data_IF_174860561442
#
_entry.id   IF_174860561442
#
_cell.length_a   1.000
_cell.length_b   1.000
_cell.length_c   1.000
_cell.angle_alpha   90.00
_cell.angle_beta   90.00
_cell.angle_gamma   90.00
#
_symmetry.space_group_name_H-M   'P 1'
#
loop_
_entity.id
_entity.type
_entity.pdbx_description
1 polymer ?
#
# COMPACT_ATOMS: atom_id res chain seq x y z
N UNK A 1 13.57 2.15 9.82
CA UNK A 1 15.58 2.44 9.08
C UNK A 1 16.09 1.16 8.87
N UNK A 2 16.51 0.59 10.09
CA UNK A 2 17.70 -0.43 9.54
C UNK A 2 17.43 -1.68 8.54
N UNK A 3 15.46 -1.91 8.52
CA UNK A 3 15.69 -2.69 7.42
C UNK A 3 15.75 -2.41 6.44
N UNK A 4 15.99 -1.16 6.09
CA UNK A 4 15.77 -0.33 4.92
C UNK A 4 17.40 -0.14 3.95
N UNK A 5 18.04 0.58 4.90
CA UNK A 5 19.26 0.67 5.03
C UNK A 5 20.12 -0.81 4.62
N UNK A 6 19.85 -1.79 5.90
CA UNK A 6 20.24 -3.10 5.62
C UNK A 6 19.76 -3.87 4.08
N UNK A 7 18.66 -3.82 3.28
CA UNK A 7 18.47 -4.11 2.30
C UNK A 7 19.35 -3.53 1.05
N UNK A 8 19.72 -2.21 1.33
CA UNK A 8 19.97 -1.18 0.43
C UNK A 8 21.85 -1.96 0.36
N UNK A 9 21.92 -2.16 1.32
CA UNK A 9 23.34 -2.73 1.56
C UNK A 9 23.90 -4.48 0.42
N UNK A 10 22.75 -4.89 1.48
CA UNK A 10 22.58 -5.89 0.82
C UNK A 10 22.38 -6.50 -0.15
N UNK A 11 21.56 -5.82 -1.58
CA UNK A 11 21.38 -5.73 -2.29
C UNK A 11 23.00 -5.70 -3.76
N UNK A 12 23.55 -4.78 -2.99
CA UNK A 12 24.71 -4.64 -3.59
C UNK A 12 25.93 -5.91 -3.97
N UNK A 13 25.62 -6.89 -3.15
CA UNK A 13 25.95 -8.13 -2.94
C UNK A 13 25.90 -9.18 -3.41
N UNK A 14 26.22 -9.96 -4.77
CA UNK A 14 25.26 -10.97 -5.41
C UNK A 14 25.46 -12.35 -4.22
N UNK A 15 26.39 -12.08 -3.55
CA UNK A 15 26.62 -13.58 -2.48
C UNK A 15 25.76 -13.61 -1.37
N UNK A 16 24.52 -12.66 -0.96
CA UNK A 16 23.74 -12.19 -0.29
C UNK A 16 22.32 -13.27 -0.27
N UNK A 17 22.49 -13.85 0.84
CA UNK A 17 21.82 -15.20 0.89
C UNK A 17 20.51 -15.10 0.80
N UNK A 18 19.28 -15.19 0.20
CA UNK A 18 17.96 -14.91 -0.28
C UNK A 18 17.32 -15.02 0.97
N UNK A 19 17.10 -15.61 2.39
CA UNK A 19 16.55 -15.78 3.57
C UNK A 19 16.99 -14.53 4.27
N UNK A 20 18.01 -13.83 4.10
CA UNK A 20 18.39 -12.46 4.65
C UNK A 20 17.81 -11.30 3.88
N UNK A 21 17.87 -11.60 2.41
CA UNK A 21 16.85 -10.68 1.89
C UNK A 21 14.78 -10.88 2.30
N UNK A 22 14.89 -12.12 2.48
CA UNK A 22 13.56 -11.91 3.34
C UNK A 22 13.38 -11.48 4.33
N UNK A 23 14.31 -11.39 5.11
CA UNK A 23 14.08 -11.60 6.86
C UNK A 23 14.15 -9.89 6.88
N UNK A 24 14.66 -9.09 6.16
CA UNK A 24 14.40 -7.89 6.23
C UNK A 24 13.12 -7.27 5.65
N UNK A 25 13.08 -7.72 4.71
CA UNK A 25 11.22 -8.00 3.96
C UNK A 25 10.46 -7.93 5.26
N UNK A 26 10.58 -8.85 6.21
CA UNK A 26 10.02 -9.09 7.03
C UNK A 26 10.09 -8.20 8.35
N UNK A 27 11.15 -7.38 8.71
CA UNK A 27 11.63 -6.51 9.51
C UNK A 27 10.72 -5.17 8.84
N UNK A 28 10.38 -4.80 7.57
CA UNK A 28 9.88 -3.62 7.47
C UNK A 28 8.50 -3.50 7.39
N UNK A 29 8.00 -4.83 7.52
CA UNK A 29 6.43 -5.26 7.93
C UNK A 29 6.02 -4.41 9.24
N UNK A 30 7.31 -4.29 10.07
CA UNK A 30 6.98 -3.11 11.77
C UNK A 30 6.67 -1.79 11.21
N UNK A 31 7.36 -1.41 10.15
CA UNK A 31 6.93 0.03 9.87
C UNK A 31 5.53 0.24 9.41
N UNK A 32 4.73 -0.52 8.44
CA UNK A 32 3.07 -0.91 7.77
C UNK A 32 2.43 -1.00 9.37
N UNK A 33 3.05 -1.68 10.35
CA UNK A 33 2.26 -1.90 11.35
C UNK A 33 1.95 -0.65 12.08
N UNK A 34 2.88 0.62 12.00
CA UNK A 34 2.83 2.30 12.51
C UNK A 34 1.32 2.40 12.54
N UNK A 35 1.34 2.41 11.15
CA UNK A 35 -0.44 2.94 10.78
C UNK A 35 -1.53 2.47 11.64
N UNK A 36 -1.13 1.00 12.14
CA UNK A 36 -2.26 0.99 13.78
C UNK A 36 -2.66 1.63 14.63
N UNK A 37 -1.24 2.30 14.49
CA UNK A 37 -0.74 3.21 15.93
C UNK A 37 -1.73 5.08 15.64
N UNK A 38 -1.26 5.31 14.28
CA UNK A 38 -1.60 6.26 13.98
C UNK A 38 -3.11 6.47 13.84
N UNK A 39 -3.48 5.84 12.98
CA UNK A 39 -5.08 5.92 12.38
C UNK A 39 -5.92 6.34 13.50
N UNK A 40 -6.15 5.64 14.76
CA UNK A 40 -6.70 5.64 15.85
C UNK A 40 -7.16 7.34 16.43
N UNK A 41 -5.70 7.95 16.41
CA UNK A 41 -6.08 9.02 17.13
C UNK A 41 -6.43 10.53 16.23
N UNK A 42 -6.94 10.15 14.70
CA UNK A 42 -7.48 10.88 14.06
C UNK A 42 -9.45 10.66 14.58
N UNK A 43 -9.53 9.65 14.77
CA UNK A 43 -10.93 9.60 15.23
C UNK A 43 -11.40 10.54 16.51
N UNK A 44 -9.93 10.53 17.47
CA UNK A 44 -10.19 11.25 18.67
C UNK A 44 -10.59 12.93 18.01
N UNK A 45 -9.82 13.21 17.62
CA UNK A 45 -9.88 14.67 17.05
C UNK A 45 -11.21 15.48 16.08
N UNK A 46 -12.24 14.77 15.76
CA UNK A 46 -13.09 14.92 14.59
C UNK A 46 -14.24 14.13 15.64
N UNK A 47 -15.52 14.70 14.79
CA UNK A 47 -16.97 14.37 15.36
C UNK A 47 -17.08 13.09 14.56
N UNK A 48 -18.16 11.93 15.26
CA UNK A 48 -18.16 10.95 14.72
C UNK A 48 -18.78 11.27 12.84
N UNK A 49 -19.89 12.17 12.62
CA UNK A 49 -20.30 12.85 11.33
C UNK A 49 -19.60 12.64 10.80
N UNK A 50 -17.82 13.22 10.84
CA UNK A 50 -17.20 13.25 10.02
C UNK A 50 -16.00 12.33 9.61
N UNK A 51 -16.19 11.32 10.29
CA UNK A 51 -15.03 10.18 11.21
C UNK A 51 -14.82 9.94 9.57
N UNK A 52 -15.75 9.36 8.26
CA UNK A 52 -15.19 9.04 7.20
C UNK A 52 -14.49 9.74 6.09
N UNK A 53 -14.54 11.26 6.49
CA UNK A 53 -13.70 12.15 5.75
C UNK A 53 -12.64 12.41 6.14
N UNK A 54 -12.35 12.24 7.52
CA UNK A 54 -11.46 12.98 8.30
C UNK A 54 -10.41 11.15 8.44
N UNK A 55 -10.39 10.33 8.34
CA UNK A 55 -9.91 8.38 8.27
C UNK A 55 -9.62 8.59 6.71
N UNK A 56 -10.90 8.67 5.96
CA UNK A 56 -10.64 8.90 4.42
C UNK A 56 -9.26 10.13 4.32
N UNK A 57 -8.98 10.97 4.48
CA UNK A 57 -8.45 12.05 3.92
C UNK A 57 -6.53 11.37 4.42
N UNK A 58 -6.69 11.08 5.56
CA UNK A 58 -5.66 10.94 6.40
C UNK A 58 -4.90 9.09 5.79
N UNK A 59 -6.00 8.65 6.03
CA UNK A 59 -5.43 6.74 5.36
C UNK A 59 -5.00 7.10 3.80
N UNK A 60 -6.09 7.77 3.23
CA UNK A 60 -5.86 7.73 1.23
C UNK A 60 -4.46 8.37 1.22
N UNK A 61 -4.62 9.79 1.72
CA UNK A 61 -2.91 10.42 1.37
C UNK A 61 -1.62 9.46 1.95
N UNK A 62 -1.79 8.87 2.97
CA UNK A 62 -0.64 8.00 3.76
C UNK A 62 -0.57 6.57 2.13
N UNK A 63 -1.44 6.78 1.81
CA UNK A 63 -1.66 5.25 0.69
C UNK A 63 -0.98 5.77 -0.48
N UNK A 64 -1.00 7.42 -0.86
CA UNK A 64 -0.32 8.08 -2.05
C UNK A 64 1.12 7.85 -1.98
N UNK A 65 1.63 7.52 -0.81
CA UNK A 65 3.01 7.19 -0.76
C UNK A 65 3.35 5.82 -1.44
N UNK A 66 2.43 4.66 -1.72
CA UNK A 66 2.34 3.59 -2.18
C UNK A 66 2.65 4.06 -3.40
N UNK A 67 2.00 4.79 -4.44
CA UNK A 67 1.93 5.60 -5.83
C UNK A 67 3.42 6.29 -5.80
N UNK A 68 3.23 6.67 -5.32
CA UNK A 68 4.89 7.88 -5.42
C UNK A 68 6.46 6.72 -5.33
N UNK A 69 6.03 5.73 -4.39
CA UNK A 69 7.46 4.59 -4.09
C UNK A 69 7.45 3.98 -5.67
N UNK A 70 6.44 3.81 -6.32
CA UNK A 70 6.11 2.73 -7.57
C UNK A 70 6.31 3.79 -9.08
N UNK A 71 5.94 4.92 -8.63
CA UNK A 71 6.47 5.85 -9.53
C UNK A 71 7.74 6.24 -9.95
N UNK A 72 8.19 6.82 -8.53
CA UNK A 72 9.47 7.13 -8.89
C UNK A 72 11.06 6.67 -8.16
N UNK A 73 10.72 4.84 -7.73
CA UNK A 73 11.66 4.08 -7.49
C UNK A 73 12.32 3.64 -9.32
N UNK A 74 11.71 3.31 -9.61
CA UNK A 74 12.49 2.78 -11.45
C UNK A 74 13.21 3.96 -11.94
N UNK A 75 12.88 5.64 -11.71
CA UNK A 75 14.18 6.02 -12.03
C UNK A 75 14.96 6.60 -10.89
N UNK A 76 14.78 6.51 -9.64
CA UNK A 76 16.13 6.29 -8.78
C UNK A 76 16.90 5.23 -8.63
N UNK A 77 16.46 4.16 -9.47
CA UNK A 77 17.48 3.44 -9.68
C UNK A 77 17.98 2.84 -11.22
N UNK A 78 17.88 4.37 -12.02
CA UNK A 78 17.79 3.99 -13.41
C UNK A 78 19.51 5.00 -13.94
N UNK A 79 19.71 5.55 -12.34
CA UNK A 79 21.07 6.47 -12.42
C UNK A 79 22.10 6.57 -10.97
N UNK A 80 23.04 7.09 -11.27
CA UNK A 80 23.89 7.23 -10.20
C UNK A 80 23.70 8.34 -9.11
N UNK A 81 23.12 7.89 -8.34
CA UNK A 81 22.84 8.96 -7.42
C UNK A 81 24.03 10.16 -6.69
N UNK A 82 23.90 11.47 -6.42
CA UNK A 82 25.06 12.61 -6.55
C UNK A 82 26.01 12.79 -7.45
N UNK A 83 26.13 11.78 -8.59
CA UNK A 83 26.89 11.42 -9.48
C UNK A 83 28.30 10.69 -8.92
N UNK A 84 29.21 10.76 -9.71
CA UNK A 84 30.14 9.86 -9.02
C UNK A 84 31.10 10.50 -8.03
N UNK A 85 30.38 11.51 -6.83
CA UNK A 85 31.22 11.85 -5.80
C UNK A 85 31.42 11.00 -4.38
N UNK A 86 30.11 10.29 -4.27
CA UNK A 86 29.76 8.58 -3.52
C UNK A 86 29.76 7.86 -3.95
N UNK A 87 30.33 7.77 -4.89
CA UNK A 87 30.23 6.08 -5.60
C UNK A 87 30.90 4.82 -4.12
N UNK A 88 32.10 4.96 -4.00
CA UNK A 88 32.67 4.12 -2.61
C UNK A 88 31.59 4.05 -1.53
N UNK A 89 30.03 4.94 -1.63
CA UNK A 89 29.44 4.81 -0.46
C UNK A 89 28.02 4.32 -0.64
N UNK A 90 27.77 4.63 -2.28
CA UNK A 90 26.65 4.13 -2.76
C UNK A 90 26.88 3.06 -3.23
N UNK A 91 27.72 2.50 -3.68
CA UNK A 91 28.02 1.41 -4.30
C UNK A 91 27.86 1.65 -5.93
N UNK A 92 28.45 0.31 -6.57
CA UNK A 92 28.44 0.54 -7.97
C UNK A 92 27.83 -0.02 -8.59
N UNK A 93 27.27 0.19 -9.68
CA UNK A 93 26.31 -0.26 -10.98
C UNK A 93 25.91 -2.15 -10.79
N UNK A 94 24.86 -2.37 -11.31
CA UNK A 94 24.40 -3.80 -11.55
C UNK A 94 23.85 -3.58 -12.98
N UNK A 95 24.12 -4.80 -13.50
CA UNK A 95 23.68 -4.62 -14.92
C UNK A 95 22.31 -5.19 -15.21
N UNK A 96 21.55 -5.51 -15.81
CA UNK A 96 19.96 -5.27 -15.77
C UNK A 96 19.65 -6.29 -17.06
N UNK A 97 19.36 -6.82 -17.66
CA UNK A 97 19.65 -7.63 -18.95
C UNK A 97 17.59 -7.81 -19.01
N UNK A 98 17.23 -6.96 -20.41
CA UNK A 98 16.02 -7.38 -20.86
C UNK A 98 15.47 -8.51 -20.99
N UNK A 99 14.95 -9.79 -20.79
CA UNK A 99 15.34 -10.85 -21.07
C UNK A 99 13.95 -11.35 -22.32
N UNK A 100 12.95 -10.04 -22.91
CA UNK A 100 12.28 -9.80 -24.05
C UNK A 100 13.15 -9.95 -25.04
N UNK A 101 14.22 -8.54 -25.13
CA UNK A 101 14.74 -7.90 -25.98
C UNK A 101 16.30 -8.03 -26.08
N UNK A 102 16.80 -8.58 -24.98
CA UNK A 102 18.37 -8.78 -24.60
C UNK A 102 19.10 -7.35 -24.53
N UNK A 103 17.84 -6.12 -24.43
CA UNK A 103 18.99 -5.09 -24.28
C UNK A 103 19.57 -4.97 -22.21
N UNK A 104 20.77 -4.42 -21.97
CA UNK A 104 21.29 -4.47 -21.51
C UNK A 104 21.65 -2.98 -20.83
N UNK A 105 21.09 -2.51 -19.73
CA UNK A 105 21.06 -1.42 -18.64
C UNK A 105 22.03 -1.61 -17.65
N UNK A 106 22.66 -0.30 -17.28
CA UNK A 106 23.04 -0.24 -15.84
C UNK A 106 21.96 0.55 -14.78
N UNK A 107 22.17 -0.26 -13.25
CA UNK A 107 20.70 -0.01 -12.57
C UNK A 107 21.47 0.56 -11.05
N UNK A 108 20.86 0.48 -10.06
CA UNK A 108 21.69 0.62 -8.60
C UNK A 108 20.15 0.70 -8.16
N UNK A 109 20.40 -0.27 -7.57
CA UNK A 109 19.37 -0.88 -6.64
C UNK A 109 19.08 -0.81 -5.52
N UNK A 110 20.47 -0.16 -4.87
CA UNK A 110 20.67 0.72 -3.41
C UNK A 110 20.04 1.74 -3.10
N UNK A 111 19.85 2.20 -4.19
CA UNK A 111 19.59 3.59 -4.30
C UNK A 111 18.26 3.93 -4.09
N UNK A 112 17.30 2.73 -4.06
CA UNK A 112 15.89 2.70 -3.72
C UNK A 112 15.62 3.05 -2.53
N UNK A 113 16.76 2.15 -1.38
CA UNK A 113 16.93 2.00 0.11
C UNK A 113 17.51 3.35 0.64
N UNK A 114 18.68 3.69 0.14
CA UNK A 114 19.02 5.08 0.23
C UNK A 114 18.12 6.26 0.12
N UNK A 115 17.42 6.49 -0.98
CA UNK A 115 16.41 7.89 -1.15
C UNK A 115 15.28 7.71 -0.04
N UNK A 116 14.49 6.41 0.07
CA UNK A 116 13.77 6.24 0.85
C UNK A 116 14.21 6.27 2.37
N UNK A 117 15.21 5.98 2.55
CA UNK A 117 15.91 5.87 3.74
C UNK A 117 15.98 7.19 4.16
N UNK A 118 16.36 8.33 3.54
CA UNK A 118 16.22 9.42 3.78
C UNK A 118 15.19 10.44 4.08
N UNK A 119 14.45 10.03 3.08
CA UNK A 119 12.99 10.00 3.34
C UNK A 119 12.09 10.11 4.76
N UNK A 120 12.58 9.06 4.87
CA UNK A 120 12.37 8.31 6.51
C UNK A 120 12.62 9.08 7.34
N UNK A 121 13.89 9.02 7.85
CA UNK A 121 14.94 10.25 8.45
C UNK A 121 13.71 11.55 8.49
N UNK A 122 13.66 12.05 7.60
CA UNK A 122 13.01 13.51 8.05
C UNK A 122 11.96 13.23 8.43
N UNK A 123 11.08 12.08 7.89
CA UNK A 123 9.60 12.11 8.56
C UNK A 123 10.02 11.56 9.91
N UNK A 124 10.65 11.06 9.94
CA UNK A 124 10.80 10.62 11.49
C UNK A 124 11.09 12.23 12.29
N UNK A 125 11.95 13.02 11.74
CA UNK A 125 12.34 14.04 12.81
C UNK A 125 11.39 15.00 12.28
N UNK A 126 10.52 15.04 11.48
CA UNK A 126 9.13 16.18 11.32
C UNK A 126 8.52 15.54 12.73
N UNK A 127 8.14 14.26 12.49
CA UNK A 127 7.21 13.49 13.45
C UNK A 127 7.55 13.80 14.56
N UNK A 128 8.68 13.86 15.14
CA UNK A 128 9.08 14.36 16.57
C UNK A 128 9.02 15.32 17.10
N UNK A 129 9.50 16.72 16.11
CA UNK A 129 9.18 18.23 16.53
C UNK A 129 7.70 18.62 16.25
N UNK A 130 6.85 18.08 15.20
CA UNK A 130 5.61 18.35 15.40
C UNK A 130 4.14 17.75 15.71
N UNK A 131 4.26 16.47 16.39
CA UNK A 131 3.14 15.41 16.69
C UNK A 131 3.74 15.50 18.34
N UNK A 132 2.42 16.01 18.76
CA UNK A 132 1.76 15.96 20.50
C UNK A 132 1.23 14.79 20.50
N UNK A 133 1.14 14.20 21.24
CA UNK A 133 0.83 12.98 22.50
C UNK A 133 -0.54 13.34 22.86
N UNK A 134 -1.78 12.90 22.12
CA UNK A 134 -2.83 12.78 22.81
C UNK A 134 -3.18 12.48 23.98
N UNK A 135 -3.85 13.21 25.50
CA UNK A 135 -4.13 13.00 26.36
C UNK A 135 -5.50 11.87 26.41
N UNK A 136 -4.95 10.93 26.21
CA UNK A 136 -5.84 9.32 26.39
C UNK A 136 -5.77 8.77 27.22
N UNK A 137 -7.02 8.92 28.19
CA UNK A 137 -7.21 7.92 29.49
C UNK A 137 -6.37 5.99 28.94
N UNK A 138 -5.45 5.93 29.31
CA UNK A 138 -4.95 4.44 29.10
C UNK A 138 -5.50 3.39 29.62
N UNK A 139 -6.31 2.74 28.86
CA UNK A 139 -7.18 1.47 29.15
C UNK A 139 -5.85 0.65 29.46
N UNK A 140 -6.18 0.14 30.66
CA UNK A 140 -5.26 -1.59 31.02
C UNK A 140 -4.93 -2.47 29.70
N UNK A 141 -4.10 -2.78 29.38
CA UNK A 141 -3.96 -3.58 28.09
C UNK A 141 -5.02 -4.66 27.91
N UNK A 142 -5.83 -5.21 29.25
CA UNK A 142 -6.72 -6.37 29.35
C UNK A 142 -7.70 -6.00 28.93
N UNK A 143 -8.23 -4.35 29.19
CA UNK A 143 -9.46 -3.79 28.98
C UNK A 143 -9.33 -3.96 27.14
N UNK A 144 -8.51 -3.75 26.19
CA UNK A 144 -8.44 -4.01 24.74
C UNK A 144 -8.64 -5.35 24.38
N UNK A 145 -8.81 -6.40 25.01
CA UNK A 145 -8.91 -7.33 24.53
C UNK A 145 -10.71 -7.82 24.55
N UNK A 146 -11.02 -6.68 25.42
CA UNK A 146 -12.44 -7.05 25.59
C UNK A 146 -13.36 -6.63 23.37
N UNK A 147 -12.36 -5.97 22.59
CA UNK A 147 -13.00 -5.68 21.61
C UNK A 147 -13.22 -7.22 20.74
N UNK A 148 -12.65 -8.21 21.30
CA UNK A 148 -12.28 -9.77 20.63
C UNK A 148 -14.16 -10.09 20.92
N UNK A 149 -14.19 -10.01 21.91
CA UNK A 149 -15.90 -10.72 22.03
C UNK A 149 -16.65 -10.37 21.66
N UNK A 150 -16.55 -8.81 21.54
CA UNK A 150 -17.87 -8.21 20.37
C UNK A 150 -17.80 -8.99 18.73
N UNK A 151 -18.57 -9.87 17.81
CA UNK A 151 -18.82 -9.83 16.93
C UNK A 151 -18.70 -9.12 15.59
N UNK A 152 -19.02 -7.77 15.80
CA UNK A 152 -19.11 -7.05 14.89
C UNK A 152 -17.54 -6.27 14.48
N UNK A 153 -16.62 -6.54 15.25
CA UNK A 153 -15.09 -6.33 15.60
C UNK A 153 -14.29 -7.32 14.54
N UNK A 154 -15.14 -8.52 14.34
CA UNK A 154 -14.81 -9.79 13.31
C UNK A 154 -15.15 -9.23 11.76
N UNK A 155 -16.40 -8.99 11.92
CA UNK A 155 -17.68 -8.69 10.70
C UNK A 155 -16.65 -7.54 10.15
N UNK A 156 -16.35 -6.59 10.62
CA UNK A 156 -15.70 -5.31 10.55
C UNK A 156 -13.90 -5.43 9.83
N UNK A 157 -13.28 -6.37 10.73
CA UNK A 157 -11.89 -6.68 10.01
C UNK A 157 -11.83 -7.62 8.73
N UNK A 158 -13.34 -8.36 8.68
CA UNK A 158 -13.10 -9.77 7.60
C UNK A 158 -13.94 -7.99 5.78
N UNK A 159 -14.37 -7.14 6.38
CA UNK A 159 -14.79 -6.75 5.41
C UNK A 159 -13.62 -5.05 4.88
N UNK A 160 -12.80 -5.16 5.83
CA UNK A 160 -11.66 -4.06 5.47
C UNK A 160 -10.44 -5.12 4.96
N UNK A 161 -10.63 -6.33 5.58
CA UNK A 161 -9.42 -7.83 4.75
C UNK A 161 -9.70 -7.73 3.33
N UNK A 162 -11.49 -7.29 2.73
CA UNK A 162 -11.81 -7.18 1.41
C UNK A 162 -11.37 -6.50 0.58
N UNK A 163 -12.07 -5.16 1.67
CA UNK A 163 -11.83 -3.60 0.60
C UNK A 163 -10.34 -3.39 0.92
N UNK A 164 -9.27 -3.26 2.12
CA UNK A 164 -7.96 -3.01 2.02
C UNK A 164 -6.72 -4.25 1.42
N UNK A 165 -7.14 -5.41 1.73
CA UNK A 165 -6.26 -6.38 1.56
C UNK A 165 -6.77 -6.68 -0.11
N UNK A 166 -7.45 -6.15 -0.72
CA UNK A 166 -7.71 -5.89 -2.25
C UNK A 166 -6.71 -4.96 -2.96
N UNK A 167 -6.66 -3.69 -2.51
CA UNK A 167 -5.89 -2.44 -2.27
C UNK A 167 -4.68 -2.98 -2.15
N UNK A 168 -4.38 -3.65 -0.91
CA UNK A 168 -2.74 -3.97 -0.99
C UNK A 168 -2.18 -4.62 -1.67
N UNK A 169 -3.25 -6.33 -1.72
CA UNK A 169 -2.58 -7.31 -2.37
C UNK A 169 -2.38 -7.07 -4.03
N UNK A 170 -3.39 -6.29 -4.42
CA UNK A 170 -3.24 -6.29 -6.27
C UNK A 170 -1.84 -4.79 -6.35
N UNK A 171 -1.88 -3.74 -5.39
CA UNK A 171 -0.61 -2.95 -5.24
C UNK A 171 0.23 -3.94 -5.87
N UNK A 172 1.14 -4.89 -4.78
CA UNK A 172 2.03 -5.74 -4.58
C UNK A 172 2.30 -6.46 -5.75
N UNK A 173 1.21 -6.50 -6.25
CA UNK A 173 1.85 -7.62 -7.74
C UNK A 173 1.30 -7.16 -8.96
N UNK A 174 0.81 -5.91 -8.95
CA UNK A 174 0.24 -5.31 -10.29
C UNK A 174 1.33 -5.35 -11.18
N UNK A 175 2.22 -4.55 -10.46
CA UNK A 175 3.71 -4.59 -11.62
C UNK A 175 4.37 -5.64 -12.56
N UNK A 176 4.38 -7.27 -11.56
CA UNK A 176 4.42 -8.44 -11.70
C UNK A 176 3.66 -8.70 -12.50
N UNK A 177 2.26 -8.33 -12.55
CA UNK A 177 1.20 -8.91 -13.39
C UNK A 177 0.78 -8.22 -14.57
N UNK A 178 1.13 -7.50 -14.86
CA UNK A 178 1.85 -6.89 -15.76
C UNK A 178 2.92 -7.23 -16.85
N UNK A 179 3.86 -7.50 -16.27
CA UNK A 179 5.29 -7.98 -16.89
C UNK A 179 5.19 -9.48 -17.08
N UNK A 180 3.96 -10.08 -16.37
CA UNK A 180 3.86 -11.71 -16.63
C UNK A 180 3.33 -11.75 -18.06
N UNK A 181 1.85 -10.85 -18.22
CA UNK A 181 1.02 -11.17 -19.14
C UNK A 181 0.79 -9.88 -20.41
N UNK A 182 1.83 -9.08 -20.10
CA UNK A 182 1.59 -7.86 -21.16
C UNK A 182 3.31 -7.33 -21.48
N UNK A 183 4.29 -8.01 -20.46
CA UNK A 183 5.51 -7.25 -20.72
C UNK A 183 6.31 -8.04 -21.87
N UNK A 184 7.15 -7.74 -22.19
CA UNK A 184 8.57 -8.02 -23.08
C UNK A 184 8.74 -9.04 -23.09
N UNK A 185 8.61 -10.19 -22.11
CA UNK A 185 8.73 -11.43 -22.30
C UNK A 185 7.91 -12.49 -22.88
N UNK A 186 6.64 -11.31 -23.06
CA UNK A 186 5.50 -11.96 -23.78
C UNK A 186 5.34 -11.48 -24.80
N UNK A 187 5.27 -10.54 -25.22
CA UNK A 187 5.16 -9.75 -26.87
C UNK A 187 6.87 -8.72 -27.24
N UNK A 188 7.96 -9.66 -26.95
CA UNK A 188 8.96 -8.83 -27.31
C UNK A 188 8.75 -7.10 -27.57
N UNK A 189 9.11 -6.65 -28.30
CA UNK A 189 9.25 -4.84 -28.61
C UNK A 189 7.80 -4.35 -28.49
N UNK A 190 6.29 -5.05 -28.73
CA UNK A 190 5.60 -4.71 -28.16
C UNK A 190 4.91 -4.67 -26.64
N UNK A 191 5.74 -5.26 -26.22
CA UNK A 191 5.83 -5.55 -24.39
C UNK A 191 5.49 -4.47 -23.99
N UNK A 192 4.83 -4.19 -23.05
CA UNK A 192 4.06 -3.22 -21.91
C UNK A 192 5.53 -2.97 -20.54
N UNK A 193 6.19 -1.88 -20.55
CA UNK A 193 7.05 -1.61 -19.47
C UNK A 193 6.25 -1.28 -18.30
N UNK A 194 6.07 -2.55 -17.47
CA UNK A 194 5.39 -2.04 -16.03
C UNK A 194 5.32 -0.74 -15.07
N UNK A 195 6.55 -0.47 -15.16
CA UNK A 195 6.81 0.64 -14.52
C UNK A 195 5.96 2.19 -15.07
N UNK A 196 5.94 2.23 -16.10
CA UNK A 196 5.17 3.21 -16.43
C UNK A 196 3.54 3.13 -16.35
N UNK A 197 2.50 2.14 -15.78
CA UNK A 197 1.30 1.59 -15.70
C UNK A 197 1.07 1.65 -14.04
N UNK A 198 2.09 0.34 -12.93
CA UNK A 198 1.66 -0.28 -11.88
C UNK A 198 1.35 0.94 -10.70
N UNK A 199 2.04 1.98 -10.65
CA UNK A 199 1.57 3.05 -9.69
C UNK A 199 0.07 3.76 -10.03
N UNK A 200 -0.31 3.66 -11.28
CA UNK A 200 -1.87 3.98 -11.06
C UNK A 200 -2.95 3.21 -10.62
N UNK A 201 -2.41 2.41 -10.23
CA UNK A 201 -3.83 1.37 -9.19
C UNK A 201 -3.48 2.44 -8.10
N UNK A 202 -2.68 1.98 -7.69
CA UNK A 202 -2.44 2.79 -6.19
C UNK A 202 -2.88 4.18 -6.44
N UNK A 203 -2.43 5.07 -7.18
CA UNK A 203 -3.16 6.20 -7.53
C UNK A 203 -4.32 6.54 -7.45
N UNK A 204 -5.13 5.85 -8.17
CA UNK A 204 -6.99 5.60 -8.15
C UNK A 204 -7.15 5.56 -7.00
N UNK A 205 -6.95 4.10 -6.29
CA UNK A 205 -7.54 3.51 -5.08
C UNK A 205 -7.47 4.77 -3.83
N UNK A 206 -6.18 5.67 -3.45
CA UNK A 206 -5.80 6.54 -2.82
C UNK A 206 -6.87 7.86 -3.04
N UNK A 207 -6.81 8.36 -4.24
CA UNK A 207 -7.56 9.27 -4.69
C UNK A 207 -9.33 8.79 -4.66
N UNK A 208 -9.61 7.44 -4.60
CA UNK A 208 -11.38 7.14 -4.67
C UNK A 208 -11.19 7.27 -2.70
N UNK A 209 -10.44 6.56 -2.35
CA UNK A 209 -9.95 7.07 -0.63
C UNK A 209 -10.49 8.15 -0.09
N UNK A 210 -10.21 9.31 -0.50
CA UNK A 210 -10.01 10.67 -0.01
C UNK A 210 -11.37 11.43 -0.66
N UNK A 211 -11.83 10.99 -1.99
CA UNK A 211 -13.05 11.76 -2.38
C UNK A 211 -14.21 10.81 -1.65
N UNK A 212 -14.45 10.05 -1.41
CA UNK A 212 -15.55 9.27 -1.18
C UNK A 212 -15.97 8.65 0.36
N UNK A 213 -14.68 9.71 1.03
CA UNK A 213 -14.77 9.85 2.56
C UNK A 213 -16.20 10.76 3.19
N UNK A 214 -16.61 12.04 2.15
CA UNK A 214 -17.56 12.36 2.46
C UNK A 214 -19.38 11.48 1.80
N UNK A 215 -18.88 11.21 0.86
CA UNK A 215 -19.73 10.19 0.50
C UNK A 215 -20.45 9.10 1.79
N UNK A 216 -19.52 8.77 2.04
CA UNK A 216 -19.71 7.55 3.16
C UNK A 216 -20.18 7.98 4.20
N UNK A 217 -19.74 9.48 4.70
CA UNK A 217 -20.59 10.86 6.09
C UNK A 217 -21.75 10.72 5.56
N UNK A 218 -22.40 10.98 4.29
CA UNK A 218 -23.47 11.07 3.52
C UNK A 218 -24.14 10.16 3.81
N UNK A 219 -24.11 8.81 2.89
CA UNK A 219 -24.82 7.95 2.37
C UNK A 219 -24.86 6.81 3.68
N UNK A 220 -23.83 7.06 4.81
CA UNK A 220 -23.70 6.04 5.75
C UNK A 220 -22.70 5.01 5.22
N UNK A 221 -21.77 4.15 5.77
CA UNK A 221 -20.54 3.93 5.36
C UNK A 221 -20.98 2.77 5.13
N UNK A 222 -22.55 1.49 5.59
CA UNK A 222 -22.93 0.17 5.07
C UNK A 222 -23.28 0.31 3.32
N UNK A 223 -23.79 0.97 3.40
CA UNK A 223 -24.25 1.17 1.78
C UNK A 223 -23.30 1.00 1.29
N UNK A 224 -22.10 2.39 1.32
CA UNK A 224 -20.94 2.84 0.43
C UNK A 224 -20.17 1.44 0.28
N UNK A 225 -19.91 0.80 1.73
CA UNK A 225 -19.40 -0.38 1.75
C UNK A 225 -20.15 -1.70 0.89
N UNK A 226 -21.19 -2.14 1.22
CA UNK A 226 -21.95 -3.13 -0.02
C UNK A 226 -21.76 -2.25 -1.22
N UNK A 227 -21.72 -1.83 -2.38
CA UNK A 227 -21.74 -1.07 -3.46
C UNK A 227 -20.54 -1.33 -3.60
N UNK A 228 -18.80 -1.03 -3.07
CA UNK A 228 -17.85 -1.19 -3.24
C UNK A 228 -17.47 -2.57 -3.15
N UNK A 229 -18.04 -3.31 -2.19
CA UNK A 229 -17.69 -5.40 -2.35
C UNK A 229 -17.93 -5.50 -3.60
N UNK A 230 -19.36 -5.15 -3.81
CA UNK A 230 -20.00 -5.92 -5.13
C UNK A 230 -19.23 -5.16 -6.39
N UNK A 231 -18.63 -3.94 -6.57
CA UNK A 231 -17.45 -3.19 -7.67
C UNK A 231 -16.68 -4.12 -7.38
N UNK A 232 -15.89 -4.50 -6.34
CA UNK A 232 -14.54 -4.83 -6.50
C UNK A 232 -15.25 -6.40 -6.91
N UNK A 233 -15.89 -7.11 -6.64
CA UNK A 233 -16.26 -8.47 -7.43
C UNK A 233 -16.32 -8.45 -8.38
N UNK A 234 -16.87 -7.44 -9.03
CA UNK A 234 -17.47 -7.64 -10.62
C UNK A 234 -16.22 -6.93 -11.31
N UNK A 235 -15.37 -6.26 -10.91
CA UNK A 235 -14.17 -5.97 -11.17
C UNK A 235 -13.63 -6.61 -11.33
N UNK A 236 -13.19 -7.63 -10.63
CA UNK A 236 -12.07 -8.84 -10.24
C UNK A 236 -12.79 -10.09 -11.31
N UNK A 237 -14.09 -10.14 -11.11
CA UNK A 237 -14.30 -10.76 -12.75
C UNK A 237 -14.16 -10.36 -13.74
N UNK A 238 -14.26 -9.36 -14.37
CA UNK A 238 -14.31 -8.88 -15.46
C UNK A 238 -12.61 -9.04 -15.95
N UNK A 239 -11.96 -8.42 -14.80
CA UNK A 239 -10.18 -8.71 -15.04
C UNK A 239 -10.33 -9.54 -15.52
N UNK A 240 -10.32 -10.57 -14.82
CA UNK A 240 -9.99 -12.24 -14.92
C UNK A 240 -10.19 -13.19 -16.19
N UNK A 241 -11.12 -12.78 -16.86
CA UNK A 241 -11.57 -12.60 -18.52
C UNK A 241 -10.41 -11.74 -19.75
N UNK A 242 -9.59 -11.07 -18.27
CA UNK A 242 -8.44 -10.25 -19.53
C UNK A 242 -7.05 -11.03 -19.16
N UNK A 243 -7.12 -11.90 -18.68
CA UNK A 243 -5.59 -12.42 -18.17
C UNK A 243 -4.76 -13.45 -19.33
N UNK A 244 -5.41 -13.58 -20.06
CA UNK A 244 -5.22 -14.35 -21.28
C UNK A 244 -5.46 -13.64 -22.63
N UNK A 245 -4.58 -12.34 -22.78
CA UNK A 245 -4.44 -12.10 -23.82
C UNK A 245 -3.94 -12.75 -24.99
N UNK A 246 -4.06 -12.14 -26.31
CA UNK A 246 -3.78 -12.30 -27.66
C UNK A 246 -3.05 -11.85 -27.94
N UNK A 247 -2.49 -9.90 -27.64
CA UNK A 247 -1.67 -9.09 -27.76
C UNK A 247 -1.59 -8.24 -27.05
N UNK A 248 -0.90 -7.27 -27.42
CA UNK A 248 -0.27 -6.38 -26.21
C UNK A 248 -1.44 -5.22 -26.75
N UNK A 249 -2.19 -5.25 -27.44
CA UNK A 249 -3.41 -4.28 -27.73
C UNK A 249 -4.71 -4.85 -26.66
N UNK A 250 -4.45 -5.78 -25.85
CA UNK A 250 -5.70 -6.34 -25.15
C UNK A 250 -5.37 -5.71 -23.66
N UNK A 251 -4.41 -4.95 -23.30
CA UNK A 251 -3.97 -4.25 -22.67
C UNK A 251 -4.70 -3.10 -21.70
N UNK A 252 -5.42 -2.06 -22.95
CA UNK A 252 -6.36 -1.07 -22.24
C UNK A 252 -7.56 -1.79 -21.43
N UNK A 253 -8.40 -2.93 -22.03
CA UNK A 253 -9.36 -3.51 -21.45
C UNK A 253 -8.84 -4.31 -19.99
N UNK A 254 -7.76 -4.95 -20.10
CA UNK A 254 -7.37 -5.17 -18.40
C UNK A 254 -6.81 -4.41 -18.03
N UNK A 255 -6.29 -3.24 -17.44
CA UNK A 255 -5.76 -2.06 -17.10
C UNK A 255 -7.33 -1.29 -16.59
N UNK A 256 -8.32 -1.18 -17.36
CA UNK A 256 -8.97 -0.58 -16.76
C UNK A 256 -9.98 -1.43 -15.83
N UNK A 257 -10.04 -3.00 -15.64
CA UNK A 257 -10.34 -3.60 -14.88
C UNK A 257 -9.67 -3.64 -13.67
N UNK A 258 -8.06 -3.21 -13.88
CA UNK A 258 -7.69 -3.68 -12.14
C UNK A 258 -7.74 -1.91 -11.91
N UNK A 259 -7.59 -0.91 -12.34
CA UNK A 259 -8.45 0.35 -11.44
C UNK A 259 -9.80 0.33 -11.61
N UNK A 260 -10.57 -0.05 -11.81
CA UNK A 260 -11.94 -0.20 -11.08
C UNK A 260 -11.82 -1.14 -9.79
N UNK A 261 -10.97 -2.26 -9.61
CA UNK A 261 -10.61 -3.13 -8.66
C UNK A 261 -10.30 -1.84 -7.48
N UNK A 262 -9.29 -1.07 -7.90
CA UNK A 262 -8.64 -0.23 -7.27
C UNK A 262 -9.55 1.00 -6.66
N UNK A 263 -10.13 1.44 -7.64
CA UNK A 263 -11.33 2.41 -7.21
C UNK A 263 -12.46 2.02 -6.33
N UNK A 264 -12.94 0.91 -6.61
CA UNK A 264 -13.70 0.27 -5.52
C UNK A 264 -13.03 -0.24 -4.77
N UNK A 265 -12.24 -0.75 -4.21
CA UNK A 265 -11.09 -0.98 -2.82
C UNK A 265 -11.24 0.41 -2.03
N UNK A 266 -10.60 1.61 -2.89
CA UNK A 266 -10.44 3.08 -2.48
C UNK A 266 -11.43 3.24 -1.56
N UNK A 267 -12.83 3.60 -2.15
CA UNK A 267 -14.15 3.54 -1.35
C UNK A 267 -14.44 2.75 -0.47
N UNK A 268 -14.17 1.48 -0.53
CA UNK A 268 -14.65 0.13 0.48
C UNK A 268 -13.48 0.88 1.64
N UNK A 269 -12.35 1.06 1.58
CA UNK A 269 -11.72 1.49 2.69
C UNK A 269 -12.04 3.17 3.51
N UNK A 270 -12.43 3.49 2.86
CA UNK A 270 -13.29 5.21 3.34
C UNK A 270 -14.41 4.74 4.21
N UNK A 271 -15.53 3.94 3.55
CA UNK A 271 -16.10 3.55 4.04
C UNK A 271 -16.46 2.71 5.55
N UNK A 272 -15.76 1.65 5.33
CA UNK A 272 -15.45 0.66 6.39
C UNK A 272 -14.72 1.32 7.47
N UNK A 273 -13.64 2.26 7.44
CA UNK A 273 -13.69 3.28 8.45
C UNK A 273 -14.73 4.03 8.94
N UNK A 274 -16.00 4.40 8.19
CA UNK A 274 -16.80 5.62 8.80
C UNK A 274 -17.70 4.45 9.36
N UNK A 275 -18.09 3.06 9.51
CA UNK A 275 -18.87 2.40 10.41
C UNK A 275 -18.12 2.14 11.50
N UNK A 276 -16.90 2.53 12.07
CA UNK A 276 -16.00 1.43 12.99
C UNK A 276 -16.37 2.18 14.69
N UNK A 277 -16.94 4.14 13.81
CA UNK A 277 -17.03 4.76 15.33
C UNK A 277 -18.42 5.02 15.72
N UNK A 278 -19.25 4.98 14.62
CA UNK A 278 -20.43 4.31 15.06
C UNK A 278 -21.28 2.92 15.38
N UNK A 279 -20.45 1.83 15.23
CA UNK A 279 -20.55 0.45 15.69
C UNK A 279 -19.52 0.17 17.43
N UNK A 280 -19.02 1.37 17.57
CA UNK A 280 -18.37 0.69 18.49
C UNK A 280 -18.33 2.07 19.81
N UNK A 281 -18.30 1.75 21.20
CA UNK A 281 -18.09 2.70 21.92
C UNK A 281 -16.31 3.39 21.66
N UNK A 282 -16.59 4.72 22.39
CA UNK A 282 -15.64 5.92 22.10
C UNK A 282 -14.23 4.93 22.90
N UNK A 283 -14.63 4.10 24.25
CA UNK A 283 -13.01 3.47 24.46
C UNK A 283 -12.69 2.35 23.30
N UNK A 284 -13.70 1.52 23.07
CA UNK A 284 -13.30 0.17 22.12
C UNK A 284 -13.11 0.70 20.64
N UNK A 285 -13.44 1.88 20.04
CA UNK A 285 -13.48 2.16 18.48
C UNK A 285 -11.77 2.28 18.42
N UNK A 286 -10.77 2.92 18.85
CA UNK A 286 -9.53 3.42 18.82
C UNK A 286 -9.02 1.89 18.69
N UNK A 287 -9.12 0.77 19.52
CA UNK A 287 -8.63 -0.19 19.57
C UNK A 287 -9.35 -1.10 18.62
N UNK A 288 -10.58 -0.62 18.36
CA UNK A 288 -10.74 -1.84 16.90
C UNK A 288 -9.96 -1.14 15.81
N UNK A 289 -10.35 0.01 15.50
CA UNK A 289 -9.44 0.46 14.18
C UNK A 289 -8.38 0.18 14.08
N UNK A 290 -7.14 0.04 15.32
CA UNK A 290 -6.02 -0.22 15.32
C UNK A 290 -5.75 -1.98 15.01
N UNK A 291 -6.89 -2.64 15.50
CA UNK A 291 -7.07 -4.14 15.17
C UNK A 291 -7.22 -4.47 13.89
N UNK A 292 -8.14 -3.44 13.57
CA UNK A 292 -8.69 -3.91 12.15
C UNK A 292 -7.65 -4.14 10.80
N UNK A 293 -6.90 -2.24 11.02
CA UNK A 293 -5.92 -2.43 10.50
C UNK A 293 -4.49 -3.22 10.28
N UNK A 294 -4.64 -3.82 11.89
CA UNK A 294 -3.20 -4.85 11.44
C UNK A 294 -3.40 -6.08 10.85
N UNK A 295 -4.60 -6.29 10.31
CA UNK A 295 -5.23 -7.61 9.39
C UNK A 295 -3.98 -7.41 8.31
N UNK A 296 -3.18 -6.55 7.74
CA UNK A 296 -2.20 -6.38 6.95
C UNK A 296 -1.24 -7.75 7.29
N UNK A 297 -0.87 -8.16 8.40
CA UNK A 297 0.51 -8.93 8.75
C UNK A 297 0.22 -10.44 8.43
N UNK A 298 -1.06 -10.58 8.17
CA UNK A 298 -1.19 -11.99 8.07
C UNK A 298 -1.23 -12.25 6.43
N UNK A 299 -1.93 -11.40 5.50
CA UNK A 299 -1.92 -11.90 4.31
C UNK A 299 -0.74 -11.74 3.33
N UNK A 300 0.05 -10.97 3.86
CA UNK A 300 1.77 -10.81 3.65
C UNK A 300 2.73 -12.18 4.04
N UNK A 301 2.19 -13.14 3.93
CA UNK A 301 2.78 -14.21 4.83
C UNK A 301 2.75 -15.50 3.50
N UNK A 302 2.37 -15.30 2.48
CA UNK A 302 2.41 -16.23 1.40
C UNK A 302 2.90 -15.69 0.00
#
# INVERSE_FOLDING_TARGET
LVPIVGWAVAVQNPGTPYWFLLFLSFLTGIGGGAFSGFIPSTSYFFPRAKSGTALGIQAGIGNFGVSIVQLLTPWIVGFMLLGGAFAGIIGESQELVDPGTGAVREVWYQNAGYAWASLTVVGTVLAWLLLRSVPVTVAKVSDQFDIFRNKHTWIMTLLYVVTFGAFSGFAAVFALLIKAKFGTEVFGDEGINPAQYAFLGALVGSAARVLFGPVADRFGGARVTLVSTVGIAASCAYTATQLSPDSAADFPAFMWGMLAIFFFAGIGNASTFKQMPGIFERRQSGGVIGFTSKGRIWLARE
#
